data_IF_771808103031
#
_entry.id   IF_771808103031
#
_cell.length_a   1.000
_cell.length_b   1.000
_cell.length_c   1.000
_cell.angle_alpha   90.00
_cell.angle_beta   90.00
_cell.angle_gamma   90.00
#
_symmetry.space_group_name_H-M   'P 1'
#
loop_
_entity.id
_entity.type
_entity.pdbx_description
1 polymer ?
#
# COMPACT_ATOMS: atom_id res chain seq x y z
N UNK A 1 31.09 17.49 18.03
CA UNK A 1 31.28 15.75 18.04
C UNK A 1 29.67 15.18 18.24
N UNK A 2 28.74 14.85 17.30
CA UNK A 2 27.61 14.17 17.54
C UNK A 2 27.69 12.70 17.41
N UNK A 3 27.92 11.74 18.62
CA UNK A 3 28.05 10.46 17.89
C UNK A 3 27.49 9.65 17.02
N UNK A 4 27.29 9.00 16.23
CA UNK A 4 26.38 8.61 15.52
C UNK A 4 26.75 6.88 15.30
N UNK A 5 26.67 6.66 16.69
CA UNK A 5 26.66 4.98 16.70
C UNK A 5 25.04 4.33 15.84
N UNK A 6 25.70 4.21 14.95
CA UNK A 6 24.75 3.45 13.61
C UNK A 6 24.82 2.05 14.08
N UNK A 7 23.52 1.32 15.27
CA UNK A 7 23.42 -0.19 14.71
C UNK A 7 23.80 -0.78 13.44
N UNK A 8 24.13 -2.05 13.49
CA UNK A 8 24.85 -2.88 12.77
C UNK A 8 23.82 -3.65 12.27
N UNK A 9 23.11 -4.28 10.87
CA UNK A 9 22.21 -5.16 10.62
C UNK A 9 23.28 -6.51 11.41
N UNK A 10 21.86 -7.95 11.03
CA UNK A 10 22.54 -9.08 11.22
C UNK A 10 23.55 -9.60 10.85
N UNK A 11 24.28 -8.70 9.36
CA UNK A 11 24.82 -9.13 8.66
C UNK A 11 26.08 -8.60 8.91
N UNK A 12 26.24 -7.39 9.40
CA UNK A 12 27.42 -6.16 9.60
C UNK A 12 27.20 -5.27 8.95
N UNK A 13 26.30 -4.69 8.14
CA UNK A 13 26.70 -3.81 7.68
C UNK A 13 25.44 -2.78 8.35
N UNK A 14 25.91 -1.18 7.90
CA UNK A 14 25.12 -0.20 8.69
C UNK A 14 23.92 -0.22 8.38
N UNK A 15 22.53 0.16 9.52
CA UNK A 15 21.32 -0.33 9.51
C UNK A 15 21.08 0.89 8.63
N UNK A 16 20.42 0.58 7.64
CA UNK A 16 19.91 1.05 6.28
C UNK A 16 18.59 2.16 7.03
N UNK A 17 18.43 3.48 7.35
CA UNK A 17 17.74 4.44 7.84
C UNK A 17 16.66 3.65 6.73
N UNK A 18 15.32 3.87 7.81
CA UNK A 18 13.66 3.41 6.91
C UNK A 18 13.06 5.24 7.32
N UNK A 19 13.26 5.79 6.35
CA UNK A 19 11.97 7.04 6.19
C UNK A 19 10.52 6.56 6.49
N UNK A 20 10.00 7.25 7.45
CA UNK A 20 8.42 7.49 7.10
C UNK A 20 8.19 7.99 5.86
N UNK A 21 6.39 7.42 5.55
CA UNK A 21 5.72 8.14 4.41
C UNK A 21 5.56 9.96 4.51
N UNK A 22 5.81 10.28 6.06
CA UNK A 22 5.23 11.78 6.13
C UNK A 22 6.90 12.11 6.31
N UNK A 23 7.74 12.00 6.86
CA UNK A 23 9.09 12.25 6.58
C UNK A 23 9.71 12.37 4.97
N UNK A 24 9.49 11.39 4.46
CA UNK A 24 9.67 11.27 2.69
C UNK A 24 8.88 12.75 2.08
N UNK A 25 7.24 12.73 2.62
CA UNK A 25 6.65 14.34 2.03
C UNK A 25 7.42 15.77 1.92
N UNK A 26 7.81 15.57 3.75
CA UNK A 26 8.25 16.90 4.17
C UNK A 26 9.58 17.15 3.64
N UNK A 27 10.57 16.04 3.42
CA UNK A 27 11.82 16.19 2.23
C UNK A 27 11.54 16.24 0.77
N UNK A 28 10.37 15.70 0.37
CA UNK A 28 10.09 16.29 -1.23
C UNK A 28 9.35 17.75 -1.30
N UNK A 29 8.74 18.71 -0.13
CA UNK A 29 8.00 19.95 -0.29
C UNK A 29 9.48 20.45 0.23
N UNK A 30 10.48 20.22 1.06
CA UNK A 30 11.87 20.82 0.92
C UNK A 30 12.44 21.11 -0.26
N UNK A 31 12.71 20.11 -1.33
CA UNK A 31 12.89 19.92 -2.64
C UNK A 31 12.60 20.68 -3.51
N UNK A 32 11.32 20.88 -3.41
CA UNK A 32 10.34 21.25 -4.36
C UNK A 32 10.32 22.67 -4.40
N UNK A 33 10.48 23.19 -2.64
CA UNK A 33 10.50 24.80 -3.03
C UNK A 33 12.00 25.56 -2.96
N UNK A 34 13.02 24.70 -3.53
CA UNK A 34 14.48 24.76 -3.47
C UNK A 34 15.16 25.36 -1.94
N UNK A 35 14.16 24.84 -0.95
CA UNK A 35 14.87 25.00 0.53
C UNK A 35 15.97 24.63 0.91
N UNK A 36 15.87 22.75 0.56
CA UNK A 36 17.43 22.53 0.97
C UNK A 36 18.16 21.74 -0.60
N UNK A 37 19.32 21.69 -0.54
CA UNK A 37 19.62 20.41 -1.87
C UNK A 37 19.67 19.23 -1.04
N UNK A 38 19.97 18.57 -2.48
CA UNK A 38 19.72 17.08 -2.22
C UNK A 38 20.94 16.38 -1.49
N UNK A 39 21.94 16.94 -0.99
CA UNK A 39 23.29 16.61 -0.28
C UNK A 39 22.76 17.16 1.15
N UNK A 40 22.31 18.51 1.60
CA UNK A 40 21.88 18.65 2.52
C UNK A 40 20.74 17.95 3.22
N UNK A 41 19.91 17.47 2.37
CA UNK A 41 18.81 16.58 2.79
C UNK A 41 19.11 15.11 3.43
N UNK A 42 19.86 14.81 1.88
CA UNK A 42 20.76 13.51 2.43
C UNK A 42 21.62 13.56 4.32
N UNK A 43 22.28 14.40 4.27
CA UNK A 43 22.96 14.31 5.55
C UNK A 43 22.18 14.62 6.94
N UNK A 44 20.95 15.95 7.09
CA UNK A 44 20.03 15.50 7.68
C UNK A 44 19.50 14.92 8.54
N UNK A 45 18.85 14.02 6.82
CA UNK A 45 18.27 12.90 7.33
C UNK A 45 18.98 11.38 7.20
N UNK A 46 20.47 11.80 7.55
CA UNK A 46 21.38 10.51 7.72
C UNK A 46 20.74 9.25 6.39
N UNK A 47 20.23 9.70 5.45
CA UNK A 47 20.14 8.45 4.24
C UNK A 47 20.93 9.10 2.72
N UNK A 48 21.62 7.92 1.98
CA UNK A 48 22.57 8.34 0.81
C UNK A 48 21.58 9.32 -0.11
N UNK A 49 22.27 9.88 -1.18
CA UNK A 49 21.81 10.53 -1.72
C UNK A 49 20.74 10.32 -2.85
N UNK A 50 20.99 8.77 -3.51
CA UNK A 50 20.41 8.15 -4.09
C UNK A 50 18.72 7.86 -3.27
N UNK A 51 18.76 8.06 -2.18
CA UNK A 51 17.36 7.39 -1.33
C UNK A 51 16.84 9.06 -1.63
N UNK A 52 17.40 10.52 -1.54
CA UNK A 52 16.57 11.74 -1.38
C UNK A 52 16.66 11.81 -3.26
N UNK A 53 16.93 10.97 -4.33
CA UNK A 53 16.89 10.96 -5.86
C UNK A 53 15.36 10.37 -5.91
N UNK A 54 15.38 9.08 -5.21
CA UNK A 54 14.54 8.58 -5.03
C UNK A 54 12.73 9.15 -4.87
N UNK A 55 13.00 9.71 -3.95
CA UNK A 55 12.37 10.45 -2.95
C UNK A 55 11.47 11.33 -4.59
N UNK A 56 12.43 11.95 -4.61
CA UNK A 56 11.87 13.24 -5.79
C UNK A 56 10.95 12.44 -7.09
N UNK A 57 11.81 11.52 -7.78
CA UNK A 57 11.29 10.85 -8.63
C UNK A 57 9.47 9.98 -8.41
N UNK A 58 9.72 9.68 -7.29
CA UNK A 58 8.58 8.78 -7.17
C UNK A 58 7.50 9.78 -6.70
N UNK A 59 7.70 10.65 -5.89
CA UNK A 59 6.68 11.78 -5.50
C UNK A 59 6.38 12.19 -7.08
N UNK A 60 7.21 12.70 -8.11
CA UNK A 60 6.69 13.26 -9.12
C UNK A 60 6.00 12.44 -10.20
N UNK A 61 6.42 11.01 -10.45
CA UNK A 61 5.24 9.79 -10.80
C UNK A 61 4.11 9.84 -10.60
N UNK A 62 4.06 9.41 -9.26
CA UNK A 62 2.74 9.61 -8.46
C UNK A 62 2.11 10.19 -8.57
N UNK A 63 2.45 11.55 -8.13
CA UNK A 63 1.69 12.67 -8.46
C UNK A 63 0.85 12.73 -10.00
N UNK A 64 2.10 12.76 -10.74
CA UNK A 64 1.39 13.29 -12.36
C UNK A 64 0.31 11.84 -12.77
N UNK A 65 0.66 10.24 -12.30
CA UNK A 65 -0.73 9.16 -12.29
C UNK A 65 -1.42 9.53 -11.49
N UNK A 66 -1.95 10.12 -10.23
CA UNK A 66 -2.72 10.62 -9.90
C UNK A 66 -3.66 11.77 -10.60
N UNK A 67 -2.65 12.57 -10.36
CA UNK A 67 -3.47 13.67 -11.71
C UNK A 67 -4.17 13.05 -12.86
N UNK A 68 -3.61 12.07 -14.02
CA UNK A 68 -3.90 11.75 -14.97
C UNK A 68 -5.31 11.09 -15.03
N UNK A 69 -5.93 10.05 -13.42
CA UNK A 69 -6.49 9.21 -12.97
C UNK A 69 -7.72 10.52 -12.82
N UNK A 70 -7.31 11.24 -12.28
CA UNK A 70 -8.37 12.93 -11.49
C UNK A 70 -8.68 13.63 -12.85
N UNK A 71 -9.85 12.81 -13.40
CA UNK A 71 -11.21 13.32 -14.46
C UNK A 71 -11.88 13.96 -13.46
N UNK A 72 -12.03 14.99 -14.35
CA UNK A 72 -13.59 16.03 -13.46
C UNK A 72 -14.92 15.36 -14.04
N UNK A 73 -15.62 15.32 -13.09
CA UNK A 73 -17.02 14.36 -13.25
C UNK A 73 -17.41 13.10 -12.82
N UNK A 74 -18.12 12.64 -12.29
CA UNK A 74 -18.77 11.61 -11.97
C UNK A 74 -18.30 10.89 -12.71
N UNK A 75 -17.18 10.31 -12.56
CA UNK A 75 -16.30 8.80 -13.47
C UNK A 75 -17.54 7.83 -13.72
N UNK A 76 -18.22 7.08 -14.10
CA UNK A 76 -19.49 6.18 -13.90
C UNK A 76 -17.94 5.44 -13.15
N UNK A 77 -18.40 4.20 -12.23
CA UNK A 77 -17.54 2.76 -11.78
C UNK A 77 -18.06 2.35 -12.95
N UNK A 78 -16.57 1.85 -13.88
CA UNK A 78 -16.64 0.91 -14.80
C UNK A 78 -17.60 -0.10 -14.45
N UNK A 79 -18.83 -0.31 -14.85
CA UNK A 79 -19.37 -1.69 -14.81
C UNK A 79 -18.37 -2.73 -15.03
N UNK A 80 -17.95 -3.04 -13.40
CA UNK A 80 -17.29 -4.49 -13.18
C UNK A 80 -18.16 -5.78 -13.45
N UNK A 81 -18.02 -6.24 -14.93
CA UNK A 81 -19.25 -7.12 -15.36
C UNK A 81 -18.25 -9.10 -14.59
N UNK A 82 -16.97 -8.42 -14.42
CA UNK A 82 -16.73 -10.15 -14.09
C UNK A 82 -16.67 -10.22 -12.12
N UNK A 83 -16.93 -9.09 -11.30
CA UNK A 83 -17.84 -9.06 -10.00
C UNK A 83 -18.87 -9.14 -10.02
N UNK A 84 -19.64 -8.30 -10.99
CA UNK A 84 -21.12 -8.92 -10.98
C UNK A 84 -21.87 -10.54 -11.69
N UNK A 85 -21.04 -11.05 -12.37
CA UNK A 85 -20.71 -12.63 -12.99
C UNK A 85 -20.49 -13.38 -11.26
N UNK A 86 -19.43 -13.29 -11.20
CA UNK A 86 -19.09 -13.65 -9.43
C UNK A 86 -19.97 -13.66 -8.28
N UNK A 87 -20.37 -12.06 -8.28
CA UNK A 87 -21.57 -12.06 -6.94
C UNK A 87 -22.62 -13.11 -7.46
N UNK A 88 -23.39 -13.30 -8.76
CA UNK A 88 -24.42 -13.77 -8.72
C UNK A 88 -24.21 -15.21 -8.95
N UNK A 89 -23.11 -16.10 -9.03
CA UNK A 89 -22.26 -17.51 -8.98
C UNK A 89 -22.20 -17.49 -7.59
N UNK A 90 -21.84 -16.81 -6.87
CA UNK A 90 -21.45 -16.66 -5.32
C UNK A 90 -23.11 -16.95 -4.74
N UNK A 91 -23.89 -16.28 -5.28
CA UNK A 91 -25.88 -16.60 -4.68
C UNK A 91 -26.08 -17.65 -4.70
N UNK A 92 -25.92 -18.33 -6.18
CA UNK A 92 -25.97 -19.56 -6.70
C UNK A 92 -26.11 -20.23 -5.90
N UNK A 93 -24.53 -20.75 -6.16
CA UNK A 93 -23.79 -21.72 -4.99
C UNK A 93 -24.25 -21.30 -3.46
N UNK A 94 -24.32 -20.15 -2.99
CA UNK A 94 -24.86 -20.18 -1.77
C UNK A 94 -26.70 -20.77 -1.51
N UNK A 95 -27.03 -20.78 -2.29
CA UNK A 95 -28.99 -21.31 -2.20
C UNK A 95 -28.62 -22.61 -2.28
N UNK A 96 -27.67 -23.36 -3.55
CA UNK A 96 -27.44 -24.49 -3.34
C UNK A 96 -26.14 -25.53 -2.21
N UNK A 97 -25.67 -24.65 -1.68
CA UNK A 97 -25.02 -25.07 -0.18
C UNK A 97 -25.92 -25.28 0.65
N UNK A 98 -27.22 -24.26 1.49
CA UNK A 98 -27.93 -23.91 1.98
C UNK A 98 -28.94 -25.28 1.66
N UNK A 99 -29.07 -25.84 0.79
CA UNK A 99 -30.05 -26.68 0.45
C UNK A 99 -29.74 -28.19 1.19
N UNK A 100 -28.30 -28.40 0.62
CA UNK A 100 -27.18 -29.73 0.78
C UNK A 100 -26.95 -29.33 2.59
N UNK A 101 -26.82 -28.38 3.20
CA UNK A 101 -26.92 -28.00 4.34
C UNK A 101 -27.93 -28.85 5.22
N UNK A 102 -29.44 -28.24 4.42
CA UNK A 102 -30.43 -28.56 5.42
C UNK A 102 -30.80 -30.24 4.98
N UNK A 103 -30.73 -30.64 3.87
CA UNK A 103 -30.46 -32.43 3.86
C UNK A 103 -29.54 -32.71 4.78
N UNK A 104 -28.45 -32.40 4.69
CA UNK A 104 -27.57 -32.84 5.78
C UNK A 104 -27.77 -32.82 7.37
N UNK A 105 -28.89 -32.05 7.89
CA UNK A 105 -28.59 -31.80 8.92
C UNK A 105 -29.78 -32.85 8.81
N UNK A 106 -30.88 -32.86 8.22
CA UNK A 106 -32.48 -33.91 8.40
C UNK A 106 -31.67 -35.76 7.97
N UNK A 107 -30.67 -35.24 7.51
CA UNK A 107 -29.72 -37.14 7.45
C UNK A 107 -29.11 -37.46 8.83
N UNK A 108 -28.22 -36.39 9.40
CA UNK A 108 -27.32 -36.76 10.22
C UNK A 108 -28.16 -36.76 11.75
N UNK A 109 -28.88 -36.18 12.13
CA UNK A 109 -29.70 -35.10 12.54
C UNK A 109 -29.01 -34.39 13.36
N UNK A 110 -29.55 -33.05 14.67
CA UNK A 110 -29.04 -32.32 15.38
C UNK A 110 -27.77 -33.14 16.60
N UNK A 111 -27.39 -34.21 16.35
CA UNK A 111 -26.31 -34.71 16.90
C UNK A 111 -24.58 -34.53 16.84
N UNK A 112 -24.58 -33.96 15.70
CA UNK A 112 -23.19 -33.98 14.77
C UNK A 112 -22.35 -32.53 15.31
N UNK A 113 -22.40 -31.91 16.38
CA UNK A 113 -21.89 -30.33 16.55
C UNK A 113 -21.16 -30.41 18.04
N UNK A 114 -19.77 -31.62 18.13
CA UNK A 114 -18.93 -31.32 19.57
C UNK A 114 -17.77 -30.93 18.92
#
# INVERSE_FOLDING_TARGET
>A
MSDTDHGTDRAGRRAKRCLSPLQKYEIWLQLVRQEVTIAEAACAHQVDRSTIMRIRTVAKEGALAALAASKPGVGAQPRDYELELAKAEVARLSETVKEMVVKLMLVQGKGGWG
#
